data_IF_810864507460
#
_entry.id   IF_810864507460
#
_cell.length_a   1.000
_cell.length_b   1.000
_cell.length_c   1.000
_cell.angle_alpha   90.00
_cell.angle_beta   90.00
_cell.angle_gamma   90.00
#
_symmetry.space_group_name_H-M   'P 1'
#
loop_
_entity.id
_entity.type
_entity.pdbx_description
1 polymer ?
#
# COMPACT_ATOMS: atom_id res chain seq x y z
N UNK A 1 -16.25 9.70 -28.13
CA UNK A 1 -15.22 10.02 -27.41
C UNK A 1 -14.98 10.67 -26.65
N UNK A 2 -14.30 9.96 -25.19
CA UNK A 2 -14.29 10.40 -23.82
C UNK A 2 -12.59 11.31 -23.86
N UNK A 3 -12.78 12.62 -23.06
CA UNK A 3 -11.96 13.05 -23.08
C UNK A 3 -11.29 13.97 -21.70
N UNK A 4 -10.15 14.03 -21.46
CA UNK A 4 -9.27 14.62 -20.55
C UNK A 4 -9.70 16.07 -19.88
N UNK A 5 -9.67 16.24 -18.87
CA UNK A 5 -9.85 17.89 -18.45
C UNK A 5 -9.25 19.10 -18.88
N UNK A 6 -8.23 18.32 -19.09
CA UNK A 6 -7.04 19.85 -19.75
C UNK A 6 -7.46 19.76 -21.07
N UNK A 7 -8.10 18.66 -21.98
CA UNK A 7 -8.70 18.69 -23.46
C UNK A 7 -10.04 19.77 -23.51
N UNK A 8 -11.03 19.51 -22.61
CA UNK A 8 -11.91 20.29 -22.34
C UNK A 8 -11.39 21.93 -21.76
N UNK A 9 -11.03 22.47 -21.18
CA UNK A 9 -10.44 23.29 -21.12
C UNK A 9 -9.56 24.14 -22.11
N UNK A 10 -8.87 23.38 -22.60
CA UNK A 10 -7.77 23.73 -23.52
C UNK A 10 -8.58 24.64 -24.98
N UNK A 11 -9.60 23.80 -25.57
CA UNK A 11 -10.50 23.90 -26.28
C UNK A 11 -12.19 24.38 -26.35
N UNK A 12 -12.13 24.34 -24.74
CA UNK A 12 -13.18 24.91 -24.55
C UNK A 12 -14.34 24.56 -25.04
N UNK A 13 -14.66 22.76 -24.89
CA UNK A 13 -15.50 21.94 -25.20
C UNK A 13 -16.18 21.60 -23.56
N UNK A 14 -17.64 21.01 -24.28
CA UNK A 14 -18.08 20.33 -23.15
C UNK A 14 -18.64 19.27 -23.79
N UNK A 15 -19.76 18.16 -23.11
CA UNK A 15 -20.35 17.13 -23.41
C UNK A 15 -21.22 17.28 -24.48
N UNK A 16 -21.20 16.56 -25.44
CA UNK A 16 -22.00 16.50 -26.73
C UNK A 16 -21.41 17.68 -27.45
N UNK A 17 -20.11 18.46 -27.31
CA UNK A 17 -20.07 19.22 -28.57
C UNK A 17 -18.77 18.29 -29.53
N UNK A 18 -19.04 19.00 -30.91
CA UNK A 18 -18.68 18.22 -31.77
C UNK A 18 -16.90 18.47 -32.00
N UNK A 19 -16.00 18.10 -32.35
CA UNK A 19 -14.60 18.14 -32.41
C UNK A 19 -14.02 17.63 -33.96
N UNK A 20 -13.27 18.42 -34.66
CA UNK A 20 -12.71 18.13 -35.92
C UNK A 20 -11.11 17.48 -35.61
N UNK A 21 -11.48 15.91 -36.29
CA UNK A 21 -10.04 15.30 -35.53
C UNK A 21 -9.31 15.33 -36.45
N UNK A 22 -7.50 15.78 -36.05
CA UNK A 22 -6.56 16.44 -36.57
C UNK A 22 -6.16 15.23 -37.68
N UNK A 23 -6.21 16.13 -39.28
CA UNK A 23 -5.53 14.98 -40.24
C UNK A 23 -6.68 14.02 -40.87
N UNK A 24 -8.09 14.89 -40.63
CA UNK A 24 -8.86 13.92 -41.21
C UNK A 24 -10.16 15.08 -41.65
N UNK A 25 -10.94 14.91 -42.71
CA UNK A 25 -12.45 15.94 -42.54
C UNK A 25 -13.83 15.34 -41.62
N UNK A 26 -13.23 14.36 -40.83
CA UNK A 26 -14.24 13.80 -40.21
C UNK A 26 -14.30 14.21 -38.59
N UNK A 27 -15.80 14.21 -38.17
CA UNK A 27 -16.26 14.97 -37.22
C UNK A 27 -16.36 13.96 -36.47
N UNK A 28 -16.14 14.26 -34.47
CA UNK A 28 -16.32 12.82 -33.52
C UNK A 28 -16.65 14.13 -32.74
N UNK A 29 -17.96 13.40 -32.12
CA UNK A 29 -18.51 14.09 -30.66
C UNK A 29 -18.03 13.41 -29.32
N UNK A 30 -18.09 15.24 -28.65
CA UNK A 30 -17.34 14.08 -26.57
C UNK A 30 -18.67 13.82 -26.52
N UNK A 31 -18.51 12.51 -25.75
CA UNK A 31 -19.56 11.87 -25.12
C UNK A 31 -19.41 12.17 -23.67
N UNK A 32 -18.05 12.59 -23.20
CA UNK A 32 -17.98 12.61 -21.55
C UNK A 32 -16.73 13.56 -21.27
N UNK A 33 -16.30 13.72 -20.65
CA UNK A 33 -15.01 14.84 -20.11
C UNK A 33 -15.20 14.09 -18.61
N UNK A 34 -13.81 13.55 -18.48
CA UNK A 34 -13.77 12.59 -17.04
C UNK A 34 -13.39 13.76 -16.20
N UNK A 35 -13.18 13.42 -15.01
CA UNK A 35 -13.30 14.04 -14.16
C UNK A 35 -11.82 14.50 -13.33
N UNK A 36 -11.43 13.10 -13.94
CA UNK A 36 -9.68 12.44 -13.34
C UNK A 36 -9.16 13.63 -14.25
N UNK A 37 -7.63 14.08 -13.45
CA UNK A 37 -6.24 15.07 -14.15
C UNK A 37 -5.61 13.78 -14.46
N UNK A 38 -5.54 13.61 -15.77
CA UNK A 38 -3.87 12.46 -15.90
C UNK A 38 -2.65 13.37 -15.66
N UNK A 39 -2.35 13.62 -13.95
CA UNK A 39 -1.29 14.10 -14.24
C UNK A 39 0.23 12.65 -14.34
N UNK A 40 1.09 13.57 -15.54
CA UNK A 40 1.97 12.60 -15.59
C UNK A 40 3.32 12.67 -14.53
N UNK A 41 3.13 14.06 -13.70
CA UNK A 41 4.45 14.26 -12.38
C UNK A 41 5.10 15.89 -13.42
N UNK A 42 4.79 16.23 -14.23
CA UNK A 42 5.02 17.48 -15.03
C UNK A 42 3.64 18.33 -15.37
N UNK A 43 3.01 17.90 -14.82
CA UNK A 43 1.47 18.70 -15.09
C UNK A 43 0.47 18.16 -15.58
N UNK A 44 -0.98 18.65 -15.61
CA UNK A 44 -1.96 17.69 -16.75
C UNK A 44 -1.58 17.59 -17.95
N UNK A 45 -1.59 16.19 -18.45
CA UNK A 45 -1.40 15.89 -20.02
C UNK A 45 -2.85 15.83 -21.02
N UNK A 46 -3.41 16.34 -21.82
CA UNK A 46 -4.22 16.10 -22.72
C UNK A 46 -4.23 14.84 -23.19
N UNK A 47 -5.74 14.28 -22.96
CA UNK A 47 -5.67 12.80 -23.71
C UNK A 47 -6.96 12.84 -24.30
N UNK A 48 -6.99 11.88 -25.55
CA UNK A 48 -9.05 11.78 -25.88
C UNK A 48 -8.64 9.62 -25.73
N UNK A 49 -9.71 9.20 -25.35
CA UNK A 49 -10.12 7.95 -25.60
C UNK A 49 -11.15 7.88 -26.00
N UNK A 50 -11.48 7.17 -27.12
CA UNK A 50 -12.16 6.11 -28.59
C UNK A 50 -12.02 5.40 -28.74
N UNK A 51 -12.38 4.16 -29.02
CA UNK A 51 -12.69 2.86 -30.03
C UNK A 51 -11.19 2.92 -30.67
N UNK A 52 -10.28 1.38 -30.51
CA UNK A 52 -9.36 1.51 -31.66
C UNK A 52 -9.95 1.21 -33.12
N UNK A 53 -10.88 0.42 -33.18
CA UNK A 53 -11.01 0.76 -35.00
C UNK A 53 -11.51 2.20 -35.03
N UNK A 54 -12.01 3.17 -34.24
CA UNK A 54 -12.13 4.52 -34.79
C UNK A 54 -11.08 5.05 -35.02
N UNK A 55 -10.00 4.69 -34.57
CA UNK A 55 -8.33 5.02 -34.09
C UNK A 55 -7.51 4.66 -35.33
N UNK A 56 -7.80 3.41 -36.06
CA UNK A 56 -7.28 2.99 -36.77
C UNK A 56 -7.85 3.04 -38.15
N UNK A 57 -8.76 3.67 -38.56
CA UNK A 57 -10.15 4.46 -39.79
C UNK A 57 -8.68 5.63 -39.82
N UNK A 58 -8.92 6.42 -38.88
CA UNK A 58 -8.54 8.18 -38.62
C UNK A 58 -7.07 7.93 -39.44
N UNK A 59 -6.14 6.89 -38.68
CA UNK A 59 -4.82 7.01 -39.08
C UNK A 59 -4.74 6.06 -40.16
N UNK A 60 -6.01 5.61 -41.20
CA UNK A 60 -5.47 4.70 -42.03
C UNK A 60 -4.48 3.44 -42.43
N UNK A 61 -4.91 3.02 -40.83
CA UNK A 61 -4.24 1.73 -40.31
C UNK A 61 -4.82 0.85 -40.26
N UNK A 62 -6.29 0.35 -41.14
CA UNK A 62 -7.44 -0.57 -41.07
C UNK A 62 -7.04 -1.46 -41.75
N UNK A 63 -5.65 -1.66 -42.39
CA UNK A 63 -4.76 -3.32 -43.06
C UNK A 63 -5.09 -4.45 -41.84
N UNK A 64 -4.42 -3.62 -40.67
CA UNK A 64 -3.86 -4.39 -39.91
C UNK A 64 -4.48 -3.91 -38.77
N UNK A 65 -4.68 -5.42 -37.59
CA UNK A 65 -5.29 -4.86 -36.50
C UNK A 65 -4.12 -4.79 -35.98
N UNK A 66 -3.66 -3.64 -35.62
CA UNK A 66 -2.87 -3.39 -34.73
C UNK A 66 -2.47 -2.43 -33.61
N UNK A 67 -2.20 -3.13 -32.54
CA UNK A 67 -2.10 -2.34 -31.44
C UNK A 67 -0.95 -2.03 -30.48
N UNK A 68 -0.54 -0.95 -30.32
CA UNK A 68 0.69 -0.33 -29.44
C UNK A 68 1.41 -1.54 -28.38
N UNK A 69 -0.23 -1.80 -27.56
CA UNK A 69 -0.01 -2.39 -26.24
C UNK A 69 -1.51 -3.21 -26.06
N UNK A 70 -1.56 -4.50 -25.29
CA UNK A 70 -2.75 -5.34 -24.89
C UNK A 70 -1.89 -5.20 -23.21
N UNK A 71 -3.60 -4.57 -22.56
CA UNK A 71 -3.81 -4.49 -21.16
C UNK A 71 -4.49 -5.70 -21.08
N UNK A 72 -4.07 -6.48 -20.19
CA UNK A 72 -4.63 -7.51 -19.10
C UNK A 72 -5.06 -7.59 -17.65
N UNK A 73 -6.47 -7.87 -17.12
CA UNK A 73 -6.21 -7.63 -16.30
C UNK A 73 -6.56 -9.32 -15.46
N UNK A 74 -5.76 -9.42 -14.34
CA UNK A 74 -5.74 -10.80 -13.74
C UNK A 74 -5.23 -10.51 -12.06
N UNK A 75 -5.36 -11.47 -11.25
CA UNK A 75 -5.25 -11.39 -9.67
C UNK A 75 -4.43 -12.47 -9.75
N UNK A 76 -4.45 -13.42 -10.70
CA UNK A 76 -3.41 -14.59 -11.00
C UNK A 76 -1.74 -14.19 -10.98
N UNK A 77 -0.72 -14.07 -10.47
CA UNK A 77 0.42 -14.05 -10.71
C UNK A 77 1.43 -14.69 -11.43
N UNK A 78 0.67 -16.29 -12.27
CA UNK A 78 1.10 -17.14 -12.84
C UNK A 78 1.22 -16.69 -14.39
N UNK A 79 -0.10 -15.95 -14.52
CA UNK A 79 -0.38 -15.40 -15.84
C UNK A 79 1.09 -14.60 -16.93
N UNK A 80 1.60 -13.86 -15.97
CA UNK A 80 2.89 -13.27 -16.20
C UNK A 80 4.04 -14.11 -16.99
N UNK A 81 4.12 -15.12 -16.36
CA UNK A 81 5.28 -16.25 -16.79
C UNK A 81 4.59 -16.95 -18.17
N UNK A 82 3.15 -17.33 -17.91
CA UNK A 82 2.50 -18.24 -19.36
C UNK A 82 2.40 -17.47 -20.13
N UNK A 83 2.09 -16.23 -20.39
CA UNK A 83 2.14 -14.88 -21.39
C UNK A 83 3.32 -15.06 -22.23
N UNK A 84 4.74 -14.61 -21.34
CA UNK A 84 6.43 -14.42 -21.61
C UNK A 84 6.35 -16.23 -22.39
N UNK A 85 5.91 -16.91 -21.79
CA UNK A 85 6.32 -18.64 -22.65
C UNK A 85 5.48 -18.88 -24.07
N UNK A 86 3.96 -18.43 -24.06
CA UNK A 86 2.86 -18.17 -25.31
C UNK A 86 3.72 -17.28 -26.34
N UNK A 87 4.29 -16.47 -25.64
CA UNK A 87 4.39 -15.06 -26.63
C UNK A 87 6.28 -14.90 -26.47
N UNK A 88 6.80 -15.20 -26.88
CA UNK A 88 8.19 -14.92 -26.77
C UNK A 88 8.99 -13.94 -27.40
N UNK A 89 8.36 -13.31 -28.36
CA UNK A 89 8.63 -12.40 -29.11
C UNK A 89 7.82 -10.65 -28.69
N UNK A 90 7.15 -10.63 -26.88
CA UNK A 90 6.29 -9.86 -26.53
C UNK A 90 7.18 -9.85 -25.21
N UNK A 91 7.34 -7.96 -25.55
CA UNK A 91 7.47 -7.64 -23.84
C UNK A 91 6.45 -7.60 -22.72
N UNK A 92 6.25 -8.28 -22.41
CA UNK A 92 5.30 -8.85 -20.80
C UNK A 92 5.65 -7.99 -19.79
N UNK A 93 5.05 -6.95 -19.39
CA UNK A 93 5.29 -6.01 -18.23
C UNK A 93 3.84 -6.04 -17.37
N UNK A 94 4.00 -5.98 -16.06
CA UNK A 94 3.46 -6.31 -15.17
C UNK A 94 2.78 -4.67 -14.73
N UNK A 95 1.69 -4.48 -14.03
CA UNK A 95 0.86 -3.28 -13.67
C UNK A 95 2.37 -2.58 -12.77
N UNK A 96 3.23 -3.64 -12.20
CA UNK A 96 4.30 -3.15 -11.18
C UNK A 96 5.49 -2.09 -12.03
N UNK A 97 5.39 -2.39 -13.32
CA UNK A 97 6.46 -2.14 -14.34
C UNK A 97 6.03 -0.65 -14.95
N UNK A 98 4.80 -0.80 -15.62
CA UNK A 98 3.70 0.02 -16.20
C UNK A 98 3.53 1.37 -15.14
N UNK A 99 3.22 1.42 -14.06
CA UNK A 99 3.28 2.89 -13.35
C UNK A 99 4.84 3.72 -13.01
N UNK A 100 5.77 3.35 -13.58
CA UNK A 100 7.08 4.22 -13.50
C UNK A 100 7.42 4.43 -12.11
N UNK A 101 6.61 4.86 -10.86
CA UNK A 101 6.81 3.47 -9.92
C UNK A 101 7.45 2.30 -9.84
N UNK A 102 8.82 2.50 -10.49
CA UNK A 102 9.91 1.59 -9.78
C UNK A 102 8.88 1.72 -8.59
N UNK A 103 8.38 0.78 -7.87
CA UNK A 103 8.79 0.27 -6.38
C UNK A 103 9.94 -0.06 -6.42
N UNK A 104 10.95 0.91 -6.48
CA UNK A 104 12.25 1.08 -5.82
C UNK A 104 11.86 -0.11 -4.39
N UNK A 105 11.81 -1.30 -3.97
CA UNK A 105 11.56 -1.82 -2.62
C UNK A 105 11.61 -0.61 -1.89
N UNK A 106 9.88 -0.34 -1.49
CA UNK A 106 9.83 0.72 -0.66
C UNK A 106 10.33 -0.03 0.64
N UNK A 107 11.32 -0.02 1.38
CA UNK A 107 11.52 -0.32 2.30
C UNK A 107 12.18 0.66 3.32
N UNK A 108 12.01 1.54 2.59
CA UNK A 108 12.25 2.77 4.21
C UNK A 108 10.81 3.30 4.90
N UNK A 109 9.52 3.48 4.13
CA UNK A 109 8.82 3.03 5.40
C UNK A 109 8.38 1.77 6.35
N UNK A 110 8.94 0.71 5.54
CA UNK A 110 9.07 -0.73 5.96
C UNK A 110 9.95 -0.61 6.87
N UNK A 111 11.31 -0.46 7.08
CA UNK A 111 12.06 -0.20 7.67
C UNK A 111 11.72 0.61 8.63
N UNK A 112 11.35 1.71 8.72
CA UNK A 112 11.18 2.64 9.70
C UNK A 112 9.93 2.36 10.81
N UNK A 113 8.65 1.17 10.41
CA UNK A 113 8.00 0.70 10.69
C UNK A 113 8.79 -0.21 11.96
N UNK A 114 9.58 -1.39 11.66
CA UNK A 114 10.43 -1.97 12.06
C UNK A 114 11.23 -1.24 12.55
N UNK A 115 12.09 -0.66 12.52
CA UNK A 115 12.48 0.03 13.86
C UNK A 115 11.78 0.57 14.98
N UNK A 116 10.79 1.44 14.40
CA UNK A 116 9.94 2.02 15.40
C UNK A 116 9.43 1.04 16.09
N UNK A 117 8.82 -0.05 15.35
CA UNK A 117 8.68 -1.47 16.80
C UNK A 117 9.60 -1.91 17.43
N UNK A 118 11.16 -2.13 17.37
CA UNK A 118 12.22 -2.29 17.91
C UNK A 118 12.25 -1.64 18.97
N UNK A 119 12.52 -0.11 18.88
CA UNK A 119 12.32 0.90 19.43
C UNK A 119 11.60 0.77 20.81
N UNK A 120 10.03 1.45 20.20
CA UNK A 120 8.89 0.79 21.05
C UNK A 120 8.58 -0.25 21.80
N UNK A 121 9.27 -1.92 21.41
CA UNK A 121 9.37 -2.71 22.16
C UNK A 121 10.98 -2.65 23.16
N UNK A 122 11.81 -2.00 22.85
CA UNK A 122 12.58 -1.97 23.84
C UNK A 122 12.31 -1.21 25.26
N UNK A 123 11.66 0.09 24.29
CA UNK A 123 11.30 1.21 26.45
C UNK A 123 10.21 0.23 26.64
N UNK A 124 9.25 -0.72 26.33
CA UNK A 124 8.28 -1.33 26.89
C UNK A 124 9.20 -2.53 27.88
N UNK A 125 9.69 -2.80 26.92
CA UNK A 125 10.87 -4.07 28.00
C UNK A 125 11.62 -3.25 29.10
N UNK A 126 12.03 -2.26 28.85
CA UNK A 126 12.80 -1.56 29.73
C UNK A 126 11.76 -0.78 30.83
N UNK A 127 10.86 -0.49 30.67
CA UNK A 127 9.32 0.03 31.29
C UNK A 127 9.29 -1.55 32.79
N UNK A 128 9.02 -2.29 32.17
CA UNK A 128 8.63 -3.50 32.79
C UNK A 128 9.85 -3.70 33.76
N UNK A 129 10.64 -3.80 33.25
CA UNK A 129 12.19 -4.44 33.68
C UNK A 129 12.41 -3.11 35.21
N UNK A 130 12.57 -2.16 34.82
CA UNK A 130 11.88 -1.15 35.97
C UNK A 130 11.43 -1.26 37.10
N UNK A 131 10.23 -1.66 36.59
CA UNK A 131 8.85 -1.41 37.67
C UNK A 131 9.20 -3.08 38.68
N UNK A 132 9.28 -3.82 37.94
CA UNK A 132 9.64 -5.05 38.91
C UNK A 132 10.38 -4.62 39.42
N UNK A 133 12.31 -4.57 39.20
CA UNK A 133 13.21 -3.92 40.11
C UNK A 133 13.05 -3.22 41.12
N UNK A 134 11.91 -2.39 41.00
CA UNK A 134 11.36 -1.55 42.40
C UNK A 134 10.13 -1.84 43.40
N UNK A 135 9.33 -2.68 42.73
CA UNK A 135 8.75 -3.42 43.39
C UNK A 135 9.56 -5.14 43.86
N UNK A 136 10.51 -5.55 43.70
CA UNK A 136 11.52 -6.68 44.24
C UNK A 136 12.19 -6.01 45.01
N UNK A 137 12.55 -4.59 44.89
CA UNK A 137 13.40 -3.83 46.13
C UNK A 137 12.29 -3.82 47.04
N UNK A 138 11.04 -3.41 46.81
CA UNK A 138 10.05 -3.10 47.99
C UNK A 138 9.66 -3.93 48.95
N UNK A 139 9.37 -5.16 47.79
CA UNK A 139 9.04 -6.82 48.55
C UNK A 139 10.14 -7.75 49.27
N UNK A 140 11.53 -6.81 49.28
CA UNK A 140 12.78 -7.33 49.79
C UNK A 140 12.20 -8.17 51.29
N UNK A 141 11.95 -7.87 52.18
CA UNK A 141 11.48 -8.50 53.11
C UNK A 141 10.65 -9.61 52.92
N UNK A 142 9.50 -9.84 52.24
CA UNK A 142 8.69 -10.83 51.97
C UNK A 142 9.09 -11.85 51.34
N UNK A 143 10.80 -11.74 50.53
CA UNK A 143 11.42 -12.78 49.66
C UNK A 143 12.54 -12.89 50.64
N UNK A 144 13.03 -12.08 51.48
CA UNK A 144 13.25 -12.92 52.68
C UNK A 144 13.14 -14.10 54.06
N UNK A 145 11.67 -13.58 54.27
CA UNK A 145 10.69 -15.09 55.07
C UNK A 145 10.79 -15.83 54.42
N UNK A 146 9.81 -15.75 52.77
CA UNK A 146 10.34 -17.05 52.07
C UNK A 146 11.09 -17.97 52.41
N UNK A 147 12.37 -16.94 52.28
CA UNK A 147 13.80 -17.84 52.57
C UNK A 147 13.78 -18.30 53.83
N UNK A 148 13.36 -17.52 54.83
CA UNK A 148 13.42 -18.36 56.31
C UNK A 148 12.75 -19.64 56.53
N UNK A 149 11.74 -19.71 55.67
CA UNK A 149 10.10 -20.81 55.70
C UNK A 149 11.04 -22.11 54.89
N UNK A 150 12.22 -21.89 53.87
CA UNK A 150 12.99 -23.31 53.31
C UNK A 150 12.45 -23.06 51.85
N UNK A 151 12.14 -21.73 51.09
CA UNK A 151 11.37 -21.86 49.97
C UNK A 151 13.30 -21.62 49.11
N UNK A 152 13.15 -22.58 48.35
CA UNK A 152 14.94 -22.60 47.10
C UNK A 152 14.99 -20.96 46.75
N UNK A 153 15.92 -20.38 45.89
CA UNK A 153 15.67 -19.15 45.54
C UNK A 153 15.45 -19.64 43.89
N UNK A 154 15.76 -20.39 43.27
CA UNK A 154 15.50 -21.15 41.85
C UNK A 154 13.71 -21.13 41.69
N UNK A 155 12.52 -21.58 43.12
CA UNK A 155 11.50 -21.16 43.05
C UNK A 155 10.95 -20.02 43.22
N UNK A 156 11.66 -19.26 43.75
CA UNK A 156 11.36 -17.40 44.05
C UNK A 156 11.20 -16.52 42.77
N UNK A 157 12.39 -17.46 42.09
CA UNK A 157 12.96 -16.05 40.77
C UNK A 157 12.11 -17.19 39.44
N UNK A 158 11.91 -18.26 39.66
CA UNK A 158 10.52 -18.75 38.67
C UNK A 158 9.45 -18.07 38.55
N UNK A 159 8.82 -17.56 40.17
CA UNK A 159 7.26 -17.38 40.44
C UNK A 159 7.61 -15.94 39.48
N UNK A 160 8.32 -15.22 40.06
CA UNK A 160 8.65 -13.63 39.54
C UNK A 160 8.54 -13.83 37.99
N UNK A 161 9.29 -14.63 37.23
CA UNK A 161 9.60 -14.58 36.17
C UNK A 161 8.05 -14.87 35.60
N UNK A 162 7.50 -15.62 35.94
CA UNK A 162 6.27 -16.24 35.32
C UNK A 162 5.00 -15.05 35.92
N UNK A 163 5.39 -14.43 36.62
CA UNK A 163 4.54 -12.78 36.71
C UNK A 163 4.89 -12.54 36.15
N UNK A 164 6.09 -11.92 35.86
CA UNK A 164 6.51 -10.71 34.73
C UNK A 164 5.80 -10.90 33.26
N UNK A 165 5.95 -12.02 32.61
CA UNK A 165 5.73 -12.72 31.83
C UNK A 165 4.40 -12.51 31.42
N UNK A 166 3.23 -12.88 32.55
CA UNK A 166 1.99 -13.14 32.99
C UNK A 166 1.90 -11.38 32.17
N UNK A 167 2.05 -10.08 33.00
CA UNK A 167 1.57 -9.23 33.03
C UNK A 167 1.90 -8.36 31.81
N UNK A 168 3.15 -8.80 31.41
CA UNK A 168 3.75 -8.47 30.03
C UNK A 168 3.11 -8.85 28.88
N UNK A 169 2.43 -10.33 29.08
CA UNK A 169 1.52 -10.93 27.76
C UNK A 169 0.42 -9.95 27.63
N UNK A 170 -0.45 -10.27 29.09
CA UNK A 170 -1.79 -9.37 29.07
C UNK A 170 -1.24 -7.90 28.78
N UNK A 171 -0.56 -7.22 28.91
CA UNK A 171 -0.41 -5.89 28.90
C UNK A 171 -0.74 -5.88 27.35
N UNK A 172 0.52 -6.28 26.84
CA UNK A 172 0.53 -6.53 24.63
C UNK A 172 -0.78 -7.21 24.38
N UNK A 173 -1.21 -7.69 24.77
CA UNK A 173 -2.26 -8.21 24.22
C UNK A 173 -3.33 -6.89 24.25
N UNK A 174 -3.75 -6.12 25.68
CA UNK A 174 -4.50 -5.26 25.53
C UNK A 174 -3.91 -3.92 24.60
N UNK A 175 -2.73 -3.46 24.97
CA UNK A 175 -1.90 -2.84 23.78
C UNK A 175 -2.49 -2.59 21.96
N UNK A 176 -2.11 -3.97 21.61
CA UNK A 176 -2.73 -4.48 20.11
C UNK A 176 -4.19 -4.21 20.56
N UNK A 177 -5.04 -4.58 21.05
CA UNK A 177 -6.45 -4.10 21.30
C UNK A 177 -6.52 -2.54 20.99
N UNK A 178 -6.10 -1.77 22.09
CA UNK A 178 -6.13 -0.45 22.01
C UNK A 178 -5.64 0.20 20.77
N UNK A 179 -4.55 0.05 20.16
CA UNK A 179 -3.39 -0.14 18.66
C UNK A 179 -4.99 0.02 17.51
N UNK A 180 -5.41 -1.10 17.75
CA UNK A 180 -5.99 -1.73 16.60
C UNK A 180 -7.08 -0.87 16.58
N UNK A 181 -7.99 0.13 18.01
CA UNK A 181 -9.02 0.71 18.42
C UNK A 181 -8.95 2.12 17.48
N UNK A 182 -7.47 2.74 17.51
CA UNK A 182 -6.83 4.08 17.45
C UNK A 182 -6.57 3.95 15.68
N UNK A 183 -6.57 2.79 15.29
CA UNK A 183 -6.40 3.07 13.83
C UNK A 183 -7.63 2.86 13.37
N UNK A 184 -8.95 2.05 13.45
CA UNK A 184 -10.32 2.52 13.27
C UNK A 184 -10.73 3.66 13.43
N UNK A 185 -10.37 4.93 14.80
CA UNK A 185 -10.71 5.68 15.10
C UNK A 185 -10.38 7.01 14.63
N UNK A 186 -9.16 6.74 13.67
CA UNK A 186 -8.49 7.73 13.15
C UNK A 186 -9.18 7.74 11.43
N UNK A 187 -9.47 6.40 11.21
CA UNK A 187 -10.09 6.13 9.34
C UNK A 187 -11.00 6.43 9.47
N UNK A 188 -12.42 6.73 10.46
CA UNK A 188 -13.21 6.85 10.04
C UNK A 188 -13.46 8.87 10.55
N UNK A 189 -12.68 8.88 10.85
CA UNK A 189 -12.20 10.98 11.51
C UNK A 189 -11.36 11.60 10.28
#
# INVERSE_FOLDING_TARGET
MVISPAVATELNVTQRDELTLGGSTRTGTVSHVTDTDLDAGVGEVPAVVMPLAELQTLTGQTSSDTADQILVSTTDPSVHSLLTDIYPGTSVVSRVGLTGAETSTTSLPLAMALAATVVAGGIGVAFVATMMGLELTASRQEIAILGAVGFSARARVLVVITETVTVAVLGGLLGVALGSVGVVGLNVA
#
